data_IF_950550636411
#
_entry.id   IF_950550636411
#
_cell.length_a   1.000
_cell.length_b   1.000
_cell.length_c   1.000
_cell.angle_alpha   90.00
_cell.angle_beta   90.00
_cell.angle_gamma   90.00
#
_symmetry.space_group_name_H-M   'P 1'
#
loop_
_entity.id
_entity.type
_entity.pdbx_description
1 polymer ?
#
# COMPACT_ATOMS: atom_id res chain seq x y z
N UNK A 1 -0.24 21.87 -12.00
CA UNK A 1 -0.96 20.36 -10.96
C UNK A 1 -0.92 19.68 -11.31
N UNK A 2 -0.20 18.45 -10.99
CA UNK A 2 -0.44 17.51 -11.71
C UNK A 2 -0.41 16.10 -10.96
N UNK A 3 -1.17 14.64 -11.38
CA UNK A 3 -1.04 13.58 -10.34
C UNK A 3 0.20 13.04 -10.40
N UNK A 4 0.40 12.86 -9.36
CA UNK A 4 1.92 11.88 -9.35
C UNK A 4 1.68 10.45 -8.55
N UNK A 5 1.92 9.83 -9.28
CA UNK A 5 1.81 8.40 -8.66
C UNK A 5 3.35 7.86 -8.63
N UNK A 6 3.84 7.26 -7.10
CA UNK A 6 4.78 6.89 -6.78
C UNK A 6 4.63 5.75 -6.52
N UNK A 7 6.17 5.00 -6.43
CA UNK A 7 6.00 3.55 -6.12
C UNK A 7 7.30 3.63 -5.33
N UNK A 8 7.40 3.02 -3.90
CA UNK A 8 8.51 2.30 -2.91
C UNK A 8 8.25 1.22 -2.36
N UNK A 9 9.40 0.66 -2.86
CA UNK A 9 9.61 -1.29 -2.84
C UNK A 9 9.93 -1.11 -1.09
N UNK A 10 10.18 -2.78 -0.68
CA UNK A 10 10.37 -3.00 0.63
C UNK A 10 11.24 -1.97 1.06
N UNK A 11 12.67 -2.32 1.03
CA UNK A 11 13.70 -1.45 0.86
C UNK A 11 13.76 0.05 1.45
N UNK A 12 13.11 0.81 0.89
CA UNK A 12 12.75 2.10 0.65
C UNK A 12 11.61 2.55 2.08
N UNK A 13 10.82 1.33 2.70
CA UNK A 13 10.23 1.49 3.71
C UNK A 13 10.68 0.17 4.79
N UNK A 14 11.82 0.07 4.87
CA UNK A 14 11.98 -1.23 5.67
C UNK A 14 12.34 -0.68 7.21
N UNK A 15 12.31 0.36 7.50
CA UNK A 15 12.19 0.69 8.81
C UNK A 15 11.35 2.01 9.21
N UNK A 16 10.86 2.12 10.08
CA UNK A 16 10.23 3.88 11.18
C UNK A 16 10.60 4.85 9.99
N UNK A 17 12.00 4.97 10.37
CA UNK A 17 12.63 6.55 10.00
C UNK A 17 12.63 6.46 8.22
N UNK A 18 12.91 5.34 7.62
CA UNK A 18 12.25 5.66 6.62
C UNK A 18 10.99 5.67 5.64
N UNK A 19 9.87 4.97 6.17
CA UNK A 19 8.81 5.10 6.09
C UNK A 19 8.47 6.95 6.79
N UNK A 20 9.06 7.56 7.65
CA UNK A 20 9.17 8.95 7.67
C UNK A 20 9.78 9.61 6.36
N UNK A 21 11.03 8.72 6.24
CA UNK A 21 11.97 9.95 5.20
C UNK A 21 10.37 9.46 3.58
N UNK A 22 10.38 8.75 3.30
CA UNK A 22 8.95 8.56 2.62
C UNK A 22 8.11 9.73 2.79
N UNK A 23 7.67 9.97 4.19
CA UNK A 23 6.44 10.74 4.07
C UNK A 23 6.69 12.21 3.83
N UNK A 24 8.11 12.61 4.29
CA UNK A 24 8.71 14.40 3.94
C UNK A 24 8.79 14.31 2.46
N UNK A 25 9.39 13.17 1.55
CA UNK A 25 8.86 13.39 0.25
C UNK A 25 7.56 13.36 -0.67
N UNK A 26 7.02 12.65 -0.05
CA UNK A 26 5.43 12.73 -0.57
C UNK A 26 4.91 14.15 0.07
N UNK A 27 4.59 14.64 0.90
CA UNK A 27 4.97 16.38 2.11
C UNK A 27 5.39 17.40 1.16
N UNK A 28 5.85 16.98 0.06
CA UNK A 28 7.04 17.94 -0.38
C UNK A 28 6.37 18.00 -1.88
N UNK A 29 5.81 16.89 -2.54
CA UNK A 29 4.97 17.28 -3.55
C UNK A 29 3.61 17.53 -3.30
N UNK A 30 3.12 17.17 -2.32
CA UNK A 30 1.56 17.68 -1.81
C UNK A 30 1.72 19.42 -1.67
N UNK A 31 2.96 19.90 -0.81
CA UNK A 31 3.14 21.25 -0.70
C UNK A 31 3.46 21.96 -1.61
N UNK A 32 3.77 21.06 -3.63
CA UNK A 32 4.14 22.01 -4.43
C UNK A 32 2.47 22.06 -4.88
N UNK A 33 1.24 22.05 -4.62
CA UNK A 33 -0.02 21.62 -4.93
C UNK A 33 -0.35 20.50 -5.80
N UNK A 34 0.34 19.39 -5.90
CA UNK A 34 0.08 18.12 -6.58
C UNK A 34 -0.57 16.93 -6.23
N UNK A 35 -1.74 16.07 -6.43
CA UNK A 35 -2.39 15.38 -6.25
C UNK A 35 -1.25 14.35 -5.90
N UNK A 36 -1.38 13.25 -4.92
CA UNK A 36 -0.16 11.96 -4.85
C UNK A 36 -0.68 11.23 -4.46
N UNK A 37 -0.31 9.56 -5.39
CA UNK A 37 -1.05 8.72 -4.78
C UNK A 37 0.31 7.59 -4.80
N UNK A 38 0.34 7.64 -3.65
CA UNK A 38 1.58 6.11 -3.26
C UNK A 38 1.68 4.58 -3.01
N UNK A 39 2.24 3.66 -3.87
CA UNK A 39 1.99 2.35 -4.02
C UNK A 39 2.88 1.32 -2.89
N UNK A 40 3.00 1.37 -2.14
CA UNK A 40 3.81 0.97 -1.03
C UNK A 40 4.19 -0.66 -1.14
N UNK A 41 4.93 -1.49 -1.20
CA UNK A 41 5.36 -3.12 -0.78
C UNK A 41 5.40 -2.92 0.92
N UNK A 42 5.16 -4.01 1.44
CA UNK A 42 5.10 -4.20 2.74
C UNK A 42 6.94 -3.95 2.80
N UNK A 43 7.10 -3.69 4.51
CA UNK A 43 8.61 -3.62 4.87
C UNK A 43 9.60 -4.83 4.24
N UNK A 44 10.99 -4.30 4.07
CA UNK A 44 11.90 -5.38 3.87
C UNK A 44 11.82 -6.56 4.50
N UNK A 45 12.08 -7.72 4.12
CA UNK A 45 12.14 -9.24 4.73
C UNK A 45 10.40 -9.42 5.42
N UNK A 46 9.27 -9.01 5.49
CA UNK A 46 8.20 -8.79 5.95
C UNK A 46 7.46 -10.04 5.42
N UNK A 47 7.75 -9.85 4.09
CA UNK A 47 6.54 -10.83 2.77
C UNK A 47 7.27 -12.35 3.11
N UNK A 48 8.66 -12.61 3.90
CA UNK A 48 9.32 -13.84 3.44
C UNK A 48 8.95 -14.38 4.56
N UNK A 49 9.18 -13.25 5.64
CA UNK A 49 8.70 -13.85 7.22
C UNK A 49 7.23 -14.59 7.01
N UNK A 50 6.23 -14.23 6.89
CA UNK A 50 5.26 -14.26 6.41
C UNK A 50 5.31 -15.96 5.41
N UNK A 51 5.38 -15.81 4.94
CA UNK A 51 5.84 -16.86 3.50
C UNK A 51 6.15 -17.84 4.41
N UNK A 52 7.52 -17.93 5.31
CA UNK A 52 8.32 -18.75 6.18
C UNK A 52 7.43 -19.28 7.34
N UNK A 53 6.22 -18.42 7.84
CA UNK A 53 5.77 -18.75 8.97
C UNK A 53 4.45 -20.28 8.34
N UNK A 54 4.06 -19.64 7.27
CA UNK A 54 2.79 -20.42 5.99
C UNK A 54 3.89 -22.20 6.04
N UNK A 55 5.37 -21.76 5.59
CA UNK A 55 5.94 -22.86 4.98
C UNK A 55 6.06 -24.04 6.62
N UNK A 56 6.02 -23.47 7.40
CA UNK A 56 6.20 -24.48 9.03
C UNK A 56 5.15 -25.62 9.35
N UNK A 57 3.81 -24.38 8.81
CA UNK A 57 2.41 -25.06 9.01
C UNK A 57 2.23 -26.50 8.00
N UNK A 58 2.83 -26.36 6.81
CA UNK A 58 2.43 -27.13 5.79
C UNK A 58 2.71 -27.02 4.21
N UNK A 59 3.55 -27.91 3.32
CA UNK A 59 4.24 -28.38 2.38
C UNK A 59 3.74 -27.49 1.53
N UNK A 60 2.10 -27.53 1.30
CA UNK A 60 1.05 -26.81 0.17
C UNK A 60 0.06 -25.87 0.60
N UNK A 61 0.76 -24.42 0.84
CA UNK A 61 -0.39 -23.59 1.35
C UNK A 61 -1.48 -23.39 0.49
N UNK A 62 -2.65 -23.19 0.91
CA UNK A 62 -4.09 -23.07 0.55
C UNK A 62 -4.01 -21.39 -0.19
N UNK A 63 -3.83 -21.42 -1.58
CA UNK A 63 -3.52 -20.32 -1.96
C UNK A 63 -4.55 -19.09 -1.70
N UNK A 64 -5.61 -19.07 -1.50
CA UNK A 64 -6.21 -17.55 -0.68
C UNK A 64 -6.07 -17.42 0.43
N UNK A 65 -5.66 -18.36 1.49
CA UNK A 65 -4.91 -18.06 2.54
C UNK A 65 -3.77 -17.58 2.65
N UNK A 66 -2.79 -17.75 1.62
CA UNK A 66 -1.86 -17.19 1.38
C UNK A 66 -1.80 -15.92 0.85
N UNK A 67 -2.52 -15.22 0.16
CA UNK A 67 -2.79 -13.95 0.18
C UNK A 67 -3.32 -13.27 0.90
N UNK A 68 -4.32 -13.87 1.88
CA UNK A 68 -5.10 -13.11 3.14
C UNK A 68 -3.63 -12.76 3.93
N UNK A 69 -2.74 -14.03 3.82
CA UNK A 69 -1.61 -13.77 4.95
C UNK A 69 -0.75 -12.83 4.22
N UNK A 70 -0.15 -12.25 3.35
CA UNK A 70 0.80 -11.76 2.29
C UNK A 70 0.16 -10.10 2.70
N UNK A 71 -0.83 -10.32 2.49
CA UNK A 71 -1.36 -8.96 2.25
C UNK A 71 -1.64 -8.11 3.79
N UNK A 72 -1.25 -8.83 5.03
CA UNK A 72 -1.31 -8.27 5.82
C UNK A 72 -0.25 -7.50 6.31
N UNK A 73 1.65 -7.85 5.79
CA UNK A 73 2.76 -7.07 5.76
C UNK A 73 2.67 -5.54 5.05
N UNK A 74 1.61 -5.71 3.91
CA UNK A 74 1.46 -4.15 2.90
C UNK A 74 0.61 -3.49 3.92
N UNK A 75 -0.37 -4.02 4.76
CA UNK A 75 -1.56 -3.21 5.40
C UNK A 75 -0.59 -2.50 6.54
N UNK A 76 0.38 -3.40 7.35
CA UNK A 76 1.08 -2.72 8.08
C UNK A 76 1.63 -1.07 7.67
N UNK A 77 2.11 -1.17 6.34
CA UNK A 77 3.02 0.02 5.94
C UNK A 77 1.96 0.94 5.83
N UNK A 78 0.91 0.68 4.95
CA UNK A 78 -0.27 2.03 4.11
C UNK A 78 -0.80 2.54 5.50
N UNK A 79 -0.82 1.71 6.44
CA UNK A 79 -1.10 2.46 7.85
C UNK A 79 -0.32 3.39 8.52
N UNK A 80 0.88 2.45 8.53
CA UNK A 80 1.86 3.50 9.10
C UNK A 80 2.89 5.28 8.25
N UNK A 81 2.40 4.59 7.04
CA UNK A 81 3.00 6.03 6.20
C UNK A 81 1.82 6.84 6.06
N UNK A 82 0.36 6.48 6.24
CA UNK A 82 -1.19 7.54 6.37
C UNK A 82 -0.79 8.13 8.15
N UNK A 83 -0.29 7.11 8.85
CA UNK A 83 -0.02 7.98 10.55
C UNK A 83 1.11 9.16 10.25
N UNK A 84 2.22 8.81 9.55
CA UNK A 84 3.44 9.40 9.45
C UNK A 84 3.03 10.83 8.81
N UNK A 85 2.37 10.73 7.70
CA UNK A 85 1.50 12.07 7.05
C UNK A 85 0.82 12.53 7.98
N UNK A 86 -0.12 12.01 8.42
CA UNK A 86 -1.16 12.84 9.26
C UNK A 86 -0.04 13.68 10.72
N UNK A 87 0.64 13.32 10.81
CA UNK A 87 1.76 13.66 12.30
C UNK A 87 2.18 14.30 11.11
N UNK A 88 2.39 15.18 10.20
CA UNK A 88 3.24 16.35 9.52
C UNK A 88 2.44 17.31 9.29
N UNK A 89 0.94 16.41 9.64
CA UNK A 89 0.24 17.23 9.10
C UNK A 89 -0.30 17.91 7.53
N UNK A 90 -0.29 16.76 7.04
CA UNK A 90 -0.40 16.42 5.21
C UNK A 90 -1.98 15.08 5.56
N UNK A 91 -2.43 15.43 5.17
CA UNK A 91 -4.15 14.90 5.01
C UNK A 91 -3.63 13.39 4.34
N UNK A 92 -4.17 12.41 4.64
CA UNK A 92 -3.55 11.27 4.18
C UNK A 92 -4.89 10.04 4.30
N UNK A 93 -5.08 9.36 3.62
CA UNK A 93 -5.75 7.67 3.39
C UNK A 93 -5.39 6.40 2.73
N UNK A 94 -4.93 5.66 3.46
CA UNK A 94 -4.76 4.41 3.06
C UNK A 94 -6.09 3.28 2.46
N UNK A 95 -5.37 2.52 1.73
CA UNK A 95 -6.18 1.83 1.37
C UNK A 95 -5.46 0.44 0.72
N UNK A 96 -6.63 -0.70 1.34
CA UNK A 96 -6.02 -2.01 0.67
C UNK A 96 -7.02 -2.32 -0.78
N UNK A 97 -6.02 -3.34 -1.56
CA UNK A 97 -7.10 -3.54 -2.96
C UNK A 97 -8.64 -3.77 -3.00
N UNK A 98 -8.83 -3.88 -1.60
CA UNK A 98 -10.31 -4.20 -1.80
C UNK A 98 -11.44 -2.79 -1.16
N UNK A 99 -10.11 -2.10 -0.74
CA UNK A 99 -10.74 -0.92 -0.44
C UNK A 99 -11.06 0.49 -1.29
N UNK A 100 -10.08 -0.25 -2.35
CA UNK A 100 -9.88 0.80 -4.00
C UNK A 100 -11.00 0.40 -4.86
N UNK A 101 -11.31 -1.22 -4.77
CA UNK A 101 -12.36 -2.11 -5.10
C UNK A 101 -11.93 -2.74 -6.80
N UNK A 102 -10.35 -2.94 -6.16
CA UNK A 102 -10.02 -3.67 -7.38
C UNK A 102 -10.24 -5.08 -7.76
N UNK A 103 -11.03 -5.78 -8.85
CA UNK A 103 -11.82 -6.86 -8.95
C UNK A 103 -10.80 -7.44 -9.83
N UNK A 104 -10.53 -8.88 -8.98
CA UNK A 104 -9.61 -9.95 -9.97
C UNK A 104 -10.57 -11.05 -9.60
N UNK A 105 -9.97 -11.97 -10.60
CA UNK A 105 -10.44 -13.44 -10.66
C UNK A 105 -10.28 -13.88 -9.45
N UNK A 106 -10.37 -15.49 -9.51
CA UNK A 106 -10.85 -15.99 -8.27
C UNK A 106 -9.58 -16.79 -8.69
N UNK A 107 -8.46 -16.86 -9.31
CA UNK A 107 -7.43 -17.78 -9.54
C UNK A 107 -5.80 -17.26 -7.99
N UNK A 108 -6.15 -17.31 -7.17
CA UNK A 108 -5.51 -17.22 -6.39
C UNK A 108 -3.85 -16.87 -5.86
N UNK A 109 -3.48 -16.03 -5.84
CA UNK A 109 -1.96 -15.97 -5.89
C UNK A 109 -1.06 -15.77 -7.27
N UNK A 110 -2.30 -15.74 -7.87
CA UNK A 110 -2.10 -15.39 -9.89
C UNK A 110 -3.42 -14.95 -10.81
N UNK A 111 -3.87 -14.35 -9.71
CA UNK A 111 -5.16 -13.56 -10.37
C UNK A 111 -4.95 -12.24 -10.94
N UNK A 112 -5.75 -12.33 -11.96
CA UNK A 112 -5.79 -10.97 -12.57
C UNK A 112 -6.64 -9.91 -12.37
N UNK A 113 -5.76 -8.56 -12.37
CA UNK A 113 -7.49 -7.31 -12.71
C UNK A 113 -7.96 -7.84 -13.86
N UNK A 114 -9.40 -7.56 -13.23
CA UNK A 114 -10.99 -7.29 -13.94
C UNK A 114 -11.11 -6.06 -14.64
N UNK A 115 -10.97 -5.25 -12.89
CA UNK A 115 -11.83 -3.82 -12.94
C UNK A 115 -10.84 -3.50 -11.62
N UNK A 116 -10.98 -2.31 -12.14
CA UNK A 116 -10.81 -1.21 -10.94
C UNK A 116 -11.53 0.22 -10.48
N UNK A 117 -12.07 0.25 -9.45
CA UNK A 117 -12.87 1.16 -9.57
C UNK A 117 -12.08 2.57 -8.55
N UNK A 118 -12.02 3.67 -9.22
CA UNK A 118 -10.87 4.65 -8.58
C UNK A 118 -12.08 6.06 -7.84
N UNK A 119 -13.36 6.09 -7.81
CA UNK A 119 -14.04 6.53 -7.51
C UNK A 119 -13.84 7.24 -5.92
N UNK A 120 -13.76 6.47 -4.89
CA UNK A 120 -13.26 6.75 -3.44
C UNK A 120 -11.69 7.78 -3.73
N UNK A 121 -11.07 6.87 -4.85
CA UNK A 121 -9.56 7.49 -4.61
C UNK A 121 -9.28 9.32 -5.34
N UNK A 122 -10.31 9.65 -6.32
CA UNK A 122 -10.30 10.58 -6.87
C UNK A 122 -11.48 11.51 -5.66
N UNK A 123 -12.05 11.17 -5.16
CA UNK A 123 -12.88 11.58 -4.23
C UNK A 123 -12.04 12.62 -3.33
N UNK A 124 -10.72 11.24 -2.46
CA UNK A 124 -10.47 11.81 -1.61
C UNK A 124 -9.12 13.10 -2.09
N UNK A 125 -8.49 12.45 -3.65
CA UNK A 125 -7.14 13.69 -3.75
C UNK A 125 -8.43 15.27 -4.30
N UNK A 126 -9.48 14.76 -4.44
CA UNK A 126 -10.65 16.13 -4.35
C UNK A 126 -10.31 17.10 -3.31
N UNK A 127 -10.23 16.11 -2.03
CA UNK A 127 -10.51 16.75 -0.60
C UNK A 127 -9.02 17.02 0.10
N UNK A 128 -7.95 16.89 -1.15
CA UNK A 128 -6.46 17.28 -0.30
C UNK A 128 -5.87 15.71 0.12
N UNK A 129 -6.28 15.22 0.18
CA UNK A 129 -5.56 13.61 0.89
C UNK A 129 -4.77 13.22 0.22
N UNK A 130 -3.66 13.00 0.41
CA UNK A 130 -2.43 12.03 -0.22
C UNK A 130 -3.36 10.87 -0.05
N UNK A 131 -3.35 9.96 -1.21
CA UNK A 131 -3.91 8.41 -1.08
C UNK A 131 -2.67 7.39 -1.33
N UNK A 132 -2.73 6.53 -0.64
CA UNK A 132 -1.94 5.44 0.05
C UNK A 132 -2.53 4.15 -0.21
N UNK A 133 -1.80 3.07 -1.21
CA UNK A 133 -2.44 2.05 -1.88
C UNK A 133 -1.34 1.32 -1.45
N UNK A 134 -1.91 -0.21 -1.05
CA UNK A 134 -1.29 -2.10 -1.16
C UNK A 134 -0.77 -2.04 -2.47
N UNK A 135 0.37 -2.17 -2.93
CA UNK A 135 0.99 -2.15 -4.06
C UNK A 135 0.99 -3.79 -4.10
N UNK A 136 0.60 -4.86 -3.29
CA UNK A 136 0.41 -6.67 -3.34
C UNK A 136 -0.99 -6.62 -3.42
N UNK A 137 -2.03 -7.35 -4.34
CA UNK A 137 -3.18 -7.41 -4.23
C UNK A 137 -3.47 -9.02 -4.33
#
# INVERSE_FOLDING_TARGET
>A
MALIVQKYGGTSVGAVERIQGVAQKVKGFREQGHDVVVVVSAMSGETNRLIGMASEIGQRPVPREMDVLVSTGEQVTIALLAMALTEMGCAAKSYTGGQVSIHTDSAHTKARIQAIDHKNVRGDLKAGRVVIVAGFQ
#
